data_IF_183116382938
#
_entry.id   IF_183116382938
#
_cell.length_a   1.000
_cell.length_b   1.000
_cell.length_c   1.000
_cell.angle_alpha   90.00
_cell.angle_beta   90.00
_cell.angle_gamma   90.00
#
_symmetry.space_group_name_H-M   'P 1'
#
loop_
_entity.id
_entity.type
_entity.pdbx_description
1 polymer ?
#
# COMPACT_ATOMS: atom_id res chain seq x y z
N UNK A 1 -12.37 -0.45 16.07
CA UNK A 1 -12.73 -1.26 16.82
C UNK A 1 -13.80 -1.27 17.22
N UNK A 2 -14.59 -2.16 17.12
CA UNK A 2 -16.38 -1.92 17.77
C UNK A 2 -16.18 -1.84 19.35
N UNK A 3 -17.19 -1.36 20.00
CA UNK A 3 -17.29 -0.88 21.56
C UNK A 3 -18.02 -2.71 21.70
N UNK A 4 -17.78 -3.08 23.47
CA UNK A 4 -17.83 -3.64 24.14
C UNK A 4 -19.21 -4.11 24.42
N UNK A 5 -21.18 -2.53 24.01
CA UNK A 5 -21.98 -3.22 23.72
C UNK A 5 -22.43 -3.54 23.05
N UNK A 6 -21.40 -3.44 21.69
CA UNK A 6 -22.33 -4.33 20.69
C UNK A 6 -22.55 -3.27 19.49
N UNK A 7 -21.98 -2.05 19.24
CA UNK A 7 -22.02 -0.57 18.45
C UNK A 7 -20.96 -0.49 18.08
N UNK A 8 -21.50 -0.50 16.63
CA UNK A 8 -19.95 -0.28 15.41
C UNK A 8 -19.48 1.11 15.59
N UNK A 9 -17.95 1.00 15.30
CA UNK A 9 -17.08 2.02 15.37
C UNK A 9 -16.50 2.14 13.66
N UNK A 10 -16.48 3.28 13.73
CA UNK A 10 -15.70 4.09 12.86
C UNK A 10 -14.36 5.02 13.36
N UNK A 11 -13.61 4.62 12.44
CA UNK A 11 -12.16 6.13 12.78
C UNK A 11 -12.77 7.27 11.59
N UNK A 12 -12.49 8.46 11.61
CA UNK A 12 -12.98 9.07 10.76
C UNK A 12 -10.72 10.14 10.70
N UNK A 13 -10.53 9.73 10.11
CA UNK A 13 -9.49 11.22 9.79
C UNK A 13 -9.82 12.31 8.87
N UNK A 14 -9.27 13.11 9.38
CA UNK A 14 -9.33 14.49 8.08
C UNK A 14 -8.33 15.33 8.04
N UNK A 15 -8.39 16.33 7.19
CA UNK A 15 -7.56 18.16 7.06
C UNK A 15 -8.51 18.73 7.91
N UNK A 16 -8.42 19.49 8.92
CA UNK A 16 -9.18 20.84 9.32
C UNK A 16 -9.26 21.90 8.74
N UNK A 17 -9.90 22.25 7.90
CA UNK A 17 -9.40 23.59 6.93
C UNK A 17 -9.77 24.87 7.95
N UNK A 18 -10.74 24.57 8.84
CA UNK A 18 -11.08 25.92 9.85
C UNK A 18 -9.99 26.08 10.52
N UNK A 19 -9.32 25.11 11.34
CA UNK A 19 -8.09 25.03 11.74
C UNK A 19 -6.65 24.67 11.39
N UNK A 20 -6.59 25.65 10.29
CA UNK A 20 -5.08 25.65 9.47
C UNK A 20 -4.74 24.02 8.38
N UNK A 21 -5.55 23.49 8.38
CA UNK A 21 -5.37 22.27 7.49
C UNK A 21 -4.58 21.23 8.56
N UNK A 22 -5.14 21.39 10.14
CA UNK A 22 -4.51 20.31 10.64
C UNK A 22 -5.10 18.62 10.77
N UNK A 23 -3.98 17.61 10.86
CA UNK A 23 -4.84 16.47 10.96
C UNK A 23 -5.53 16.06 12.07
N UNK A 24 -6.88 15.79 11.96
CA UNK A 24 -7.39 15.55 12.85
C UNK A 24 -8.83 14.16 12.97
N UNK A 25 -9.07 13.84 13.87
CA UNK A 25 -9.57 12.03 14.31
C UNK A 25 -10.63 12.50 14.91
N UNK A 26 -11.66 11.63 14.58
CA UNK A 26 -13.03 11.56 15.51
C UNK A 26 -13.37 9.93 15.25
N UNK A 27 -14.37 9.63 16.27
CA UNK A 27 -14.80 7.63 16.42
C UNK A 27 -16.04 8.19 16.18
N UNK A 28 -16.99 7.73 14.98
CA UNK A 28 -18.47 7.59 14.93
C UNK A 28 -18.79 6.23 15.83
N UNK A 29 -19.34 6.44 16.48
CA UNK A 29 -20.40 4.97 17.27
C UNK A 29 -21.58 5.07 16.55
N UNK A 30 -21.75 3.97 16.02
CA UNK A 30 -23.45 3.36 15.45
C UNK A 30 -24.04 2.39 16.26
N UNK A 31 -25.09 2.78 16.86
CA UNK A 31 -25.75 1.41 17.62
C UNK A 31 -26.57 0.96 17.06
N UNK A 32 -27.30 0.12 18.01
CA UNK A 32 -28.03 -0.93 16.85
C UNK A 32 -28.97 -0.90 16.69
N UNK A 33 -29.75 0.63 16.80
CA UNK A 33 -30.94 1.17 16.01
C UNK A 33 -30.49 1.71 14.82
N UNK A 34 -29.09 2.16 14.62
CA UNK A 34 -28.50 2.95 13.32
C UNK A 34 -28.35 4.04 13.94
N UNK A 35 -28.53 4.69 14.85
CA UNK A 35 -28.17 6.00 15.77
C UNK A 35 -26.48 6.12 15.76
N UNK A 36 -26.24 7.21 15.04
CA UNK A 36 -24.98 7.75 15.32
C UNK A 36 -24.22 8.86 16.05
N UNK A 37 -23.46 8.88 16.97
CA UNK A 37 -22.79 9.61 17.51
C UNK A 37 -21.50 9.69 17.58
N UNK A 38 -21.04 11.06 17.77
CA UNK A 38 -19.34 11.20 17.28
C UNK A 38 -19.09 11.68 18.75
N UNK A 39 -17.96 11.26 19.12
CA UNK A 39 -16.70 11.52 20.30
C UNK A 39 -16.31 12.81 20.03
N UNK A 40 -15.05 13.22 21.22
CA UNK A 40 -14.05 14.60 21.07
C UNK A 40 -13.30 14.37 19.43
N UNK A 41 -13.27 15.45 19.00
CA UNK A 41 -12.30 15.53 18.34
C UNK A 41 -10.96 15.29 18.56
N UNK A 42 -9.96 14.69 17.90
CA UNK A 42 -8.63 14.86 18.25
C UNK A 42 -7.72 15.14 17.34
N UNK A 43 -6.74 15.85 17.79
CA UNK A 43 -5.50 16.78 16.88
C UNK A 43 -4.24 15.41 17.00
N UNK A 44 -4.17 14.78 15.99
CA UNK A 44 -3.06 13.88 15.68
C UNK A 44 -1.41 14.34 14.74
N UNK A 45 -2.12 15.58 14.56
CA UNK A 45 -1.35 16.28 13.58
C UNK A 45 -1.01 18.01 13.65
N UNK A 46 -0.26 18.37 14.44
CA UNK A 46 -0.55 19.64 14.89
C UNK A 46 -0.35 20.71 13.11
N UNK A 47 0.54 20.15 12.37
CA UNK A 47 1.15 20.70 11.46
C UNK A 47 -0.49 20.93 9.85
N UNK A 48 -0.31 21.53 8.84
CA UNK A 48 -0.82 21.30 7.44
C UNK A 48 -0.86 19.92 7.22
N UNK A 49 -1.48 19.33 6.51
CA UNK A 49 -1.78 17.95 5.88
C UNK A 49 -2.18 18.38 4.63
N UNK A 50 -2.03 17.35 4.10
CA UNK A 50 -2.47 17.85 2.27
C UNK A 50 -3.01 16.25 1.78
N UNK A 51 -3.26 14.96 2.72
CA UNK A 51 -4.20 14.05 2.68
C UNK A 51 -3.88 13.30 3.65
N UNK A 52 -4.86 12.31 3.78
CA UNK A 52 -4.68 11.24 5.11
C UNK A 52 -5.96 10.31 4.75
N UNK A 53 -5.31 9.45 5.49
CA UNK A 53 -6.37 8.01 5.96
C UNK A 53 -6.09 7.52 6.65
N UNK A 54 -7.14 6.80 7.56
CA UNK A 54 -7.01 5.44 8.82
C UNK A 54 -7.40 4.22 8.47
N UNK A 55 -7.25 3.63 8.81
CA UNK A 55 -7.43 2.23 9.03
C UNK A 55 -7.69 1.70 10.71
N UNK A 56 -8.49 0.89 11.28
CA UNK A 56 -8.84 -0.10 12.20
C UNK A 56 -8.72 -1.10 12.51
N UNK A 57 -7.98 -1.53 13.00
CA UNK A 57 -7.88 -3.04 12.83
C UNK A 57 -9.30 -3.30 14.55
N UNK A 58 -9.11 -5.06 14.59
CA UNK A 58 -9.50 -5.62 15.43
C UNK A 58 -9.74 -5.51 16.90
N UNK A 59 -8.29 -5.40 17.00
CA UNK A 59 -7.36 -4.86 18.38
C UNK A 59 -7.77 -4.11 19.25
N UNK A 60 -8.22 -3.29 18.05
CA UNK A 60 -8.25 -1.39 19.09
C UNK A 60 -7.39 -0.36 18.18
N UNK A 61 -6.14 -1.35 17.23
CA UNK A 61 -5.08 0.10 16.71
C UNK A 61 -5.35 0.76 15.55
N UNK A 62 -5.48 1.79 15.34
CA UNK A 62 -5.57 2.90 14.31
C UNK A 62 -4.46 2.64 13.66
N UNK A 63 -4.22 2.90 12.57
CA UNK A 63 -2.96 3.40 11.52
C UNK A 63 -3.69 4.78 11.07
N UNK A 64 -3.11 5.54 11.03
CA UNK A 64 -3.41 6.63 10.05
C UNK A 64 -1.88 7.30 9.55
N UNK A 65 -2.56 7.41 8.43
CA UNK A 65 -1.69 7.78 7.13
C UNK A 65 -1.70 9.21 6.94
N UNK A 66 -0.95 10.15 7.04
CA UNK A 66 -0.72 11.97 6.34
C UNK A 66 0.26 12.19 5.35
N UNK A 67 0.21 13.25 4.91
CA UNK A 67 1.10 13.71 3.71
C UNK A 67 1.10 14.78 4.40
N UNK A 68 2.65 15.85 4.75
CA UNK A 68 3.00 17.07 4.94
C UNK A 68 3.89 17.38 4.23
N UNK A 69 4.12 18.96 4.37
CA UNK A 69 5.54 19.23 3.86
C UNK A 69 6.66 18.65 4.27
N UNK A 70 7.71 18.34 3.83
CA UNK A 70 8.88 18.21 4.37
C UNK A 70 10.16 19.22 4.46
N UNK A 71 10.43 19.96 3.57
CA UNK A 71 10.27 20.85 2.93
C UNK A 71 9.60 22.29 1.96
N UNK A 72 9.75 23.06 1.70
CA UNK A 72 9.38 23.78 0.52
C UNK A 72 8.89 23.61 -0.67
N UNK A 73 9.91 22.26 -1.41
CA UNK A 73 9.94 21.48 -2.22
C UNK A 73 9.34 20.45 -1.99
N UNK A 74 9.52 19.59 -1.04
CA UNK A 74 9.34 18.25 -1.24
C UNK A 74 8.00 18.10 -0.05
N UNK A 75 7.35 16.94 -0.18
CA UNK A 75 6.66 16.04 0.84
C UNK A 75 7.38 15.21 1.21
N UNK A 76 6.21 14.46 2.60
CA UNK A 76 6.50 13.52 3.30
C UNK A 76 5.59 12.90 3.75
N UNK A 77 5.39 11.41 3.42
CA UNK A 77 4.23 10.22 4.15
C UNK A 77 4.45 9.89 5.40
N UNK A 78 3.55 9.99 6.30
CA UNK A 78 4.17 9.98 8.03
C UNK A 78 2.67 8.92 7.98
N UNK A 79 3.29 8.16 9.05
CA UNK A 79 2.45 6.99 9.67
C UNK A 79 2.69 6.44 11.03
N UNK A 80 1.35 6.67 11.82
CA UNK A 80 1.59 6.42 13.24
C UNK A 80 0.11 5.60 13.81
N UNK A 81 0.38 5.03 14.88
CA UNK A 81 -0.82 3.98 15.11
C UNK A 81 -1.26 4.90 16.47
N UNK A 82 -2.67 5.21 16.26
CA UNK A 82 -3.58 5.50 17.33
C UNK A 82 -4.36 4.55 18.26
N UNK A 83 -4.76 4.35 19.79
CA UNK A 83 -5.52 3.47 20.09
C UNK A 83 -7.22 3.76 20.03
N UNK A 84 -8.08 2.56 20.51
CA UNK A 84 -9.22 3.15 20.32
C UNK A 84 -10.04 4.30 21.12
N UNK A 85 -9.00 5.21 21.47
CA UNK A 85 -9.61 6.62 22.32
C UNK A 85 -8.97 7.70 21.35
N UNK A 86 -8.33 7.09 20.43
CA UNK A 86 -7.64 7.70 19.44
C UNK A 86 -6.38 8.60 20.40
N UNK A 87 -5.35 7.92 21.20
CA UNK A 87 -4.48 8.33 21.94
C UNK A 87 -3.07 7.72 21.05
N UNK A 88 -1.92 8.37 20.83
CA UNK A 88 -0.72 8.21 19.91
C UNK A 88 -0.35 6.69 20.43
N UNK A 89 -0.22 5.82 20.14
CA UNK A 89 0.88 5.10 21.04
C UNK A 89 2.30 4.58 20.11
N UNK A 90 2.59 4.66 19.04
CA UNK A 90 3.85 4.65 18.19
C UNK A 90 4.27 6.08 17.84
N UNK A 91 5.81 5.94 17.52
CA UNK A 91 6.09 7.45 16.74
C UNK A 91 5.57 7.43 15.43
N UNK A 92 6.33 8.69 14.77
CA UNK A 92 5.99 8.85 13.60
C UNK A 92 6.79 8.42 12.74
N UNK A 93 6.33 7.65 11.51
CA UNK A 93 7.20 6.99 10.99
C UNK A 93 7.42 7.55 9.32
N UNK A 94 8.29 8.16 9.59
CA UNK A 94 8.76 8.59 8.08
C UNK A 94 9.08 7.86 6.95
N UNK A 95 8.23 7.35 5.83
CA UNK A 95 8.36 6.24 4.71
C UNK A 95 9.26 7.27 3.56
N UNK A 96 8.53 7.73 3.22
CA UNK A 96 8.28 8.29 1.47
C UNK A 96 8.18 9.68 1.45
N UNK A 97 9.55 10.29 0.64
CA UNK A 97 9.66 11.40 0.42
C UNK A 97 9.65 12.31 -1.14
N UNK A 98 9.07 13.29 -1.55
CA UNK A 98 8.99 13.75 -3.06
C UNK A 98 7.96 14.19 -3.11
N UNK A 99 7.48 14.13 -4.09
CA UNK A 99 6.08 15.05 -4.91
C UNK A 99 5.05 14.17 -4.73
N UNK A 100 4.90 13.87 -3.40
CA UNK A 100 3.67 12.67 -3.48
C UNK A 100 2.15 13.50 -2.77
N UNK A 101 1.37 12.51 -3.01
CA UNK A 101 0.04 13.47 -3.44
C UNK A 101 -0.99 12.74 -2.82
N UNK A 102 -0.94 11.10 -2.65
CA UNK A 102 -2.04 10.15 -2.32
C UNK A 102 -1.68 9.26 -0.93
N UNK A 103 -2.69 9.36 0.14
CA UNK A 103 -2.37 8.08 1.10
C UNK A 103 -3.35 6.74 1.13
N UNK A 104 -3.40 5.54 1.30
CA UNK A 104 -4.49 4.85 1.78
C UNK A 104 -4.05 3.96 2.81
N UNK A 105 -3.92 4.21 3.53
CA UNK A 105 -4.51 3.05 4.95
C UNK A 105 -4.90 2.04 4.62
N UNK A 106 -4.31 0.70 5.27
CA UNK A 106 -5.59 -0.42 5.07
C UNK A 106 -4.87 -1.05 6.25
N UNK A 107 -5.62 -2.17 6.78
CA UNK A 107 -5.73 -3.18 7.48
C UNK A 107 -5.93 -4.52 6.87
N UNK A 108 -4.70 -5.62 7.15
CA UNK A 108 -5.39 -6.98 6.57
C UNK A 108 -5.22 -8.04 7.27
N UNK A 109 -4.70 -7.62 8.26
CA UNK A 109 -4.00 -8.49 9.29
C UNK A 109 -4.62 -8.07 10.95
N UNK A 110 -4.94 -8.27 11.70
CA UNK A 110 -4.82 -7.86 13.10
C UNK A 110 -2.91 -7.81 13.20
N UNK A 111 -3.22 -5.98 14.09
CA UNK A 111 -1.59 -5.69 13.65
C UNK A 111 -0.61 -5.46 12.72
N UNK A 112 -1.44 -6.10 11.50
CA UNK A 112 -1.01 -6.20 10.58
C UNK A 112 -1.34 -4.92 9.40
N UNK A 113 -0.82 -3.98 8.96
CA UNK A 113 -0.98 -2.50 8.10
C UNK A 113 -0.30 -2.84 6.57
N UNK A 114 -1.50 -2.41 5.83
CA UNK A 114 -0.41 -1.83 4.35
C UNK A 114 -0.55 -0.16 3.86
N UNK A 115 0.02 0.20 3.04
CA UNK A 115 -0.15 2.01 3.52
C UNK A 115 0.37 1.78 1.90
N UNK A 116 -0.62 2.49 0.85
CA UNK A 116 -0.75 2.92 -0.30
C UNK A 116 -0.34 3.88 -0.21
N UNK A 117 1.21 4.45 -1.45
CA UNK A 117 1.30 5.38 -1.99
C UNK A 117 1.75 5.97 -2.79
N UNK A 118 0.81 6.44 -3.56
CA UNK A 118 0.95 6.69 -5.07
C UNK A 118 0.98 5.64 -5.91
N UNK A 119 2.14 5.03 -6.38
CA UNK A 119 2.75 4.19 -7.29
C UNK A 119 3.55 3.20 -6.23
N UNK A 120 3.55 3.28 -4.84
CA UNK A 120 3.91 2.38 -3.74
C UNK A 120 3.01 1.53 -2.82
N UNK A 121 3.48 0.51 -2.18
CA UNK A 121 2.94 0.02 -1.34
C UNK A 121 4.39 -0.45 -0.30
N UNK A 122 3.35 -0.62 0.81
CA UNK A 122 4.26 -0.97 2.14
C UNK A 122 3.35 -1.27 3.14
N UNK A 123 4.20 -2.55 4.16
CA UNK A 123 3.83 -3.25 4.67
C UNK A 123 4.33 -2.91 5.88
N UNK A 124 3.86 -2.82 7.02
CA UNK A 124 3.60 -2.60 8.63
C UNK A 124 3.65 -3.58 9.38
N UNK A 125 4.22 -4.09 10.71
CA UNK A 125 3.83 -4.33 11.88
C UNK A 125 3.60 -3.40 12.67
N UNK A 126 3.11 -4.05 13.66
CA UNK A 126 2.76 -3.01 14.85
C UNK A 126 2.70 -4.48 16.12
N UNK A 127 4.03 -3.87 17.25
CA UNK A 127 4.33 -4.89 18.08
C UNK A 127 5.06 -3.84 19.03
N UNK A 128 4.86 -4.57 20.43
CA UNK A 128 5.49 -3.62 21.28
C UNK A 128 5.75 -1.97 21.32
N UNK A 129 3.80 -1.50 20.96
CA UNK A 129 4.08 0.01 21.24
C UNK A 129 4.96 0.31 19.62
N UNK A 130 5.49 -0.46 18.75
CA UNK A 130 5.88 0.13 17.72
C UNK A 130 5.66 -0.35 16.33
N UNK A 131 5.69 0.62 15.63
CA UNK A 131 5.17 0.66 13.77
C UNK A 131 6.20 0.02 13.18
N UNK A 132 6.88 -0.92 12.92
CA UNK A 132 7.94 -1.30 12.24
C UNK A 132 7.90 -1.39 10.37
N UNK A 133 8.59 -1.23 9.79
CA UNK A 133 8.31 -1.59 8.23
C UNK A 133 9.05 -2.82 7.93
N UNK A 134 8.07 -3.42 7.54
CA UNK A 134 8.48 -4.71 7.34
C UNK A 134 8.88 -5.23 5.69
N UNK A 135 8.41 -4.44 4.68
CA UNK A 135 9.06 -4.42 3.27
C UNK A 135 8.28 -3.13 2.24
N UNK A 136 8.84 -2.96 1.37
CA UNK A 136 8.54 -1.51 0.05
C UNK A 136 8.20 -2.50 -1.01
N UNK A 137 7.20 -2.00 -1.89
CA UNK A 137 7.09 -2.45 -3.49
C UNK A 137 6.55 -1.53 -4.07
N UNK A 138 7.26 -1.05 -5.34
CA UNK A 138 6.93 -0.11 -6.51
C UNK A 138 5.81 -1.28 -7.27
N UNK A 139 4.48 -0.98 -7.31
CA UNK A 139 4.21 -1.95 -7.98
C UNK A 139 3.82 -1.15 -9.46
N UNK A 140 5.07 -0.24 -9.91
CA UNK A 140 4.71 0.69 -11.43
C UNK A 140 3.71 1.30 -11.89
N UNK A 141 2.72 2.12 -11.11
CA UNK A 141 1.70 2.36 -11.65
C UNK A 141 2.10 3.95 -12.06
N UNK A 142 2.05 3.90 -13.69
CA UNK A 142 2.90 5.25 -14.02
C UNK A 142 1.27 6.42 -13.69
N UNK A 143 1.97 6.96 -13.07
CA UNK A 143 1.29 8.28 -12.47
C UNK A 143 -0.43 7.97 -12.18
N UNK A 144 -0.22 6.95 -10.93
CA UNK A 144 -1.62 7.26 -10.40
C UNK A 144 -2.02 8.56 -9.40
N UNK A 145 -3.49 8.38 -9.82
CA UNK A 145 -4.36 9.24 -9.26
C UNK A 145 -5.73 8.74 -8.81
N UNK A 146 -6.53 9.97 -8.23
CA UNK A 146 -7.67 9.14 -7.35
C UNK A 146 -7.54 7.83 -6.45
N UNK A 147 -6.48 7.59 -6.16
CA UNK A 147 -6.29 6.03 -5.26
C UNK A 147 -7.06 5.99 -4.35
N UNK A 148 -7.61 4.32 -4.74
CA UNK A 148 -8.31 3.76 -3.45
C UNK A 148 -7.53 2.57 -3.48
N UNK A 149 -7.42 2.18 -2.25
CA UNK A 149 -7.01 0.13 -1.80
C UNK A 149 -7.53 0.06 -0.50
N UNK A 150 -8.10 -1.43 -0.45
CA UNK A 150 -8.84 -2.18 0.66
C UNK A 150 -8.18 -3.30 0.34
N UNK A 151 -7.98 -3.96 1.39
CA UNK A 151 -7.55 -5.31 1.96
C UNK A 151 -8.90 -6.54 1.50
N UNK A 152 -8.59 -7.08 0.22
CA UNK A 152 -10.16 -8.18 -0.02
C UNK A 152 -10.06 -9.61 0.95
N UNK A 153 -8.69 -9.50 1.37
CA UNK A 153 -8.02 -10.95 1.68
C UNK A 153 -7.22 -10.57 3.17
N UNK A 154 -6.76 -11.61 3.74
CA UNK A 154 -5.73 -11.69 4.80
C UNK A 154 -4.48 -11.10 4.00
N UNK A 155 -4.02 -11.78 3.23
CA UNK A 155 -3.11 -11.17 1.97
C UNK A 155 -3.20 -10.90 0.86
N UNK A 156 -4.32 -10.35 0.71
CA UNK A 156 -4.36 -9.74 -0.72
C UNK A 156 -5.20 -8.10 -0.93
N UNK A 157 -4.64 -7.55 -1.12
CA UNK A 157 -4.90 -5.56 -1.48
C UNK A 157 -5.40 -5.83 -2.65
N UNK A 158 -6.60 -5.03 -3.27
CA UNK A 158 -6.95 -4.45 -4.01
C UNK A 158 -7.11 -2.60 -3.96
N UNK A 159 -6.42 -2.29 -5.36
CA UNK A 159 -5.96 -1.18 -5.58
C UNK A 159 -6.24 -0.71 -6.53
N UNK A 160 -7.74 0.40 -6.93
CA UNK A 160 -8.08 1.03 -7.71
C UNK A 160 -7.41 2.84 -7.94
N UNK A 161 -7.19 3.07 -9.31
CA UNK A 161 -6.56 4.10 -9.42
C UNK A 161 -6.93 4.75 -10.80
N UNK A 162 -7.01 6.11 -10.81
CA UNK A 162 -6.90 6.64 -12.49
C UNK A 162 -5.59 6.42 -13.03
N UNK A 163 -5.16 6.14 -14.13
CA UNK A 163 -3.83 6.05 -14.91
C UNK A 163 -3.90 7.15 -15.70
N UNK A 164 -3.04 8.56 -15.23
CA UNK A 164 -3.08 9.48 -16.53
C UNK A 164 -2.17 9.25 -17.02
N UNK A 165 -1.16 8.30 -17.44
CA UNK A 165 -0.45 8.18 -18.47
C UNK A 165 -1.18 7.00 -19.57
N UNK A 166 -2.69 6.76 -19.21
CA UNK A 166 -3.00 6.19 -20.01
C UNK A 166 -4.31 6.45 -19.89
N UNK A 167 -4.79 8.27 -20.17
CA UNK A 167 -5.58 8.39 -20.49
C UNK A 167 -7.03 8.68 -19.59
N UNK A 168 -5.96 9.18 -18.45
CA UNK A 168 -6.91 8.74 -17.04
C UNK A 168 -7.92 7.44 -16.56
N UNK A 169 -7.70 6.62 -17.01
CA UNK A 169 -8.58 5.23 -17.70
C UNK A 169 -8.37 5.01 -15.88
N UNK A 170 -9.87 4.10 -15.17
CA UNK A 170 -10.12 3.56 -14.30
C UNK A 170 -9.22 2.18 -14.59
N UNK A 171 -8.33 1.94 -13.73
CA UNK A 171 -7.35 0.99 -12.90
C UNK A 171 -7.32 0.52 -11.85
N UNK A 172 -7.27 -0.96 -12.34
CA UNK A 172 -7.41 -1.83 -10.92
C UNK A 172 -5.99 -3.23 -10.86
N UNK A 173 -5.47 -3.21 -9.72
CA UNK A 173 -4.55 -4.12 -9.87
C UNK A 173 -4.94 -5.23 -8.47
N UNK A 174 -4.10 -5.85 -7.89
CA UNK A 174 -4.19 -6.99 -6.87
C UNK A 174 -2.53 -7.10 -6.24
N UNK A 175 -2.12 -6.60 -5.09
CA UNK A 175 -1.19 -6.96 -4.27
C UNK A 175 -1.21 -8.39 -3.78
N UNK A 176 -0.45 -9.31 -3.78
CA UNK A 176 -0.62 -10.34 -2.60
C UNK A 176 0.52 -10.29 -1.29
N UNK A 177 0.20 -10.62 -0.68
CA UNK A 177 1.31 -10.91 0.69
C UNK A 177 1.79 -11.78 0.96
N UNK A 178 3.15 -12.52 0.71
CA UNK A 178 3.53 -13.46 1.57
C UNK A 178 4.64 -13.41 2.47
N UNK A 179 4.15 -13.49 3.38
CA UNK A 179 5.38 -13.39 4.87
C UNK A 179 5.47 -11.74 4.56
N UNK A 180 6.91 -11.51 4.77
CA UNK A 180 7.47 -10.16 4.28
C UNK A 180 7.82 -9.73 3.32
N UNK A 181 6.92 -10.24 2.41
CA UNK A 181 7.61 -10.19 0.51
C UNK A 181 5.63 -9.76 0.06
N UNK A 182 5.64 -8.82 -0.52
CA UNK A 182 4.66 -8.07 -1.31
C UNK A 182 5.05 -8.45 -2.97
N UNK A 183 3.99 -8.82 -3.85
CA UNK A 183 4.51 -8.94 -4.92
C UNK A 183 2.77 -8.88 -5.50
N UNK A 184 2.57 -8.50 -6.84
CA UNK A 184 1.60 -8.41 -7.97
C UNK A 184 1.83 -7.16 -8.64
N UNK A 185 0.43 -6.64 -9.25
CA UNK A 185 0.42 -5.73 -10.01
C UNK A 185 0.90 -6.40 -11.88
N UNK A 186 0.08 -7.25 -11.87
CA UNK A 186 0.03 -7.89 -13.10
C UNK A 186 -1.44 -6.87 -13.77
N UNK A 187 -1.13 -5.75 -13.96
CA UNK A 187 -2.34 -5.06 -15.08
C UNK A 187 -2.10 -6.47 -16.45
N UNK A 188 -3.22 -6.37 -17.12
CA UNK A 188 -2.90 -7.51 -18.55
C UNK A 188 -1.82 -7.16 -19.22
N UNK A 189 -0.67 -5.91 -18.88
CA UNK A 189 0.52 -5.91 -19.62
C UNK A 189 1.71 -6.46 -19.43
N UNK A 190 1.58 -7.16 -17.89
CA UNK A 190 2.47 -7.86 -17.57
C UNK A 190 2.40 -9.07 -18.54
N UNK A 191 4.03 -9.10 -19.58
CA UNK A 191 4.33 -10.19 -20.07
C UNK A 191 5.34 -11.00 -19.39
N UNK A 192 5.40 -11.15 -18.31
CA UNK A 192 6.00 -12.07 -17.38
C UNK A 192 5.42 -13.47 -17.40
N UNK A 193 5.90 -14.32 -18.71
CA UNK A 193 5.70 -16.00 -18.64
C UNK A 193 6.50 -16.78 -17.14
N UNK A 194 6.38 -17.41 -16.38
CA UNK A 194 7.14 -18.37 -15.44
C UNK A 194 7.53 -19.20 -16.18
N UNK A 195 8.75 -20.06 -16.91
CA UNK A 195 8.61 -21.10 -16.96
C UNK A 195 8.55 -22.41 -16.27
N UNK A 196 7.48 -23.02 -16.15
CA UNK A 196 7.71 -24.10 -15.63
C UNK A 196 8.72 -25.51 -15.71
N UNK A 197 8.84 -25.70 -17.00
CA UNK A 197 10.06 -26.26 -16.99
C UNK A 197 10.44 -25.62 -18.38
N UNK A 198 11.75 -26.23 -18.71
CA UNK A 198 13.01 -25.50 -19.67
C UNK A 198 12.37 -26.33 -21.04
N UNK A 199 13.08 -25.48 -21.97
CA UNK A 199 12.45 -25.58 -23.42
C UNK A 199 13.37 -24.82 -24.57
N UNK A 200 13.55 -24.94 -25.59
CA UNK A 200 14.25 -24.67 -26.16
C UNK A 200 13.41 -24.10 -27.64
N UNK A 201 13.93 -23.45 -28.73
CA UNK A 201 13.29 -22.67 -29.67
C UNK A 201 12.40 -23.44 -30.68
N UNK A 202 11.34 -22.85 -30.73
CA UNK A 202 10.19 -24.12 -31.36
C UNK A 202 9.41 -24.79 -30.58
N UNK A 203 9.68 -24.74 -29.07
CA UNK A 203 9.07 -25.50 -28.04
C UNK A 203 7.82 -25.00 -27.55
N UNK A 204 6.89 -25.74 -27.33
CA UNK A 204 5.80 -25.08 -26.47
C UNK A 204 6.00 -25.63 -24.99
N UNK A 205 6.17 -24.61 -23.82
CA UNK A 205 6.38 -24.71 -22.87
C UNK A 205 5.48 -24.94 -21.80
N UNK A 206 4.98 -25.55 -20.47
CA UNK A 206 4.46 -24.79 -19.65
C UNK A 206 4.88 -23.89 -18.86
N UNK A 207 3.84 -22.78 -18.62
CA UNK A 207 3.76 -21.66 -17.55
C UNK A 207 3.18 -21.44 -16.98
N UNK A 208 3.85 -20.64 -15.68
CA UNK A 208 2.74 -20.30 -14.53
C UNK A 208 1.85 -19.74 -14.73
N UNK A 209 2.10 -18.38 -15.64
CA UNK A 209 1.31 -17.56 -16.03
C UNK A 209 1.37 -17.09 -17.45
N UNK A 210 0.25 -16.94 -17.95
CA UNK A 210 0.51 -16.75 -19.31
C UNK A 210 0.73 -15.75 -20.73
N UNK A 211 1.52 -15.48 -21.30
CA UNK A 211 2.15 -14.24 -21.79
C UNK A 211 2.98 -14.42 -22.84
N UNK A 212 3.67 -13.53 -24.04
CA UNK A 212 4.88 -13.31 -24.67
C UNK A 212 5.92 -12.33 -24.36
N UNK A 213 7.15 -12.05 -23.81
CA UNK A 213 8.10 -11.11 -23.54
C UNK A 213 9.50 -10.57 -24.60
N UNK A 214 9.62 -9.84 -24.94
CA UNK A 214 10.57 -9.14 -25.37
C UNK A 214 11.21 -8.17 -25.03
N UNK A 215 12.99 -8.81 -25.08
CA UNK A 215 13.59 -7.50 -23.99
C UNK A 215 14.62 -7.40 -25.04
N UNK A 216 14.99 -5.76 -24.54
CA UNK A 216 15.73 -4.65 -25.17
C UNK A 216 16.65 -4.36 -24.43
N UNK A 217 17.90 -4.51 -25.15
CA UNK A 217 18.94 -3.35 -24.18
C UNK A 217 20.01 -4.19 -22.76
N UNK A 218 20.22 -5.62 -23.21
CA UNK A 218 21.53 -6.15 -22.12
C UNK A 218 21.92 -7.27 -23.21
N UNK A 219 23.82 -7.55 -22.91
CA UNK A 219 24.55 -7.81 -23.31
C UNK A 219 24.77 -9.57 -23.40
N UNK A 220 25.23 -10.15 -23.64
CA UNK A 220 25.56 -11.63 -23.41
C UNK A 220 27.25 -11.40 -21.97
N UNK A 221 26.70 -12.28 -21.12
CA UNK A 221 27.80 -12.76 -20.31
C UNK A 221 27.56 -11.97 -18.88
N UNK A 222 26.72 -10.73 -19.20
CA UNK A 222 26.41 -10.35 -17.57
C UNK A 222 25.63 -10.93 -16.16
N UNK A 223 25.97 -10.52 -15.27
CA UNK A 223 25.38 -11.82 -14.01
C UNK A 223 24.77 -10.82 -13.27
N UNK A 224 23.04 -11.04 -13.41
CA UNK A 224 22.02 -9.97 -12.12
C UNK A 224 21.99 -10.66 -10.94
N UNK A 225 22.43 -10.11 -10.18
CA UNK A 225 22.04 -10.69 -8.36
C UNK A 225 20.35 -10.32 -8.68
N UNK A 226 19.62 -11.65 -8.23
CA UNK A 226 18.32 -11.91 -7.88
C UNK A 226 17.70 -12.40 -6.51
N UNK A 227 17.54 -11.22 -5.63
CA UNK A 227 16.89 -11.71 -4.13
C UNK A 227 15.71 -12.69 -4.52
N UNK A 228 15.01 -13.12 -5.21
CA UNK A 228 13.91 -13.55 -5.71
C UNK A 228 13.45 -13.94 -6.67
N UNK A 229 13.86 -15.13 -7.81
CA UNK A 229 14.01 -15.47 -9.18
C UNK A 229 12.04 -15.16 -9.43
N UNK A 230 11.66 -14.83 -10.17
CA UNK A 230 11.39 -14.96 -11.59
C UNK A 230 12.01 -14.56 -13.16
N UNK A 231 12.97 -14.70 -13.75
CA UNK A 231 13.52 -14.35 -14.46
C UNK A 231 12.75 -13.41 -16.25
N UNK A 232 13.58 -12.45 -16.67
CA UNK A 232 13.35 -11.95 -18.11
C UNK A 232 14.82 -11.97 -18.45
N UNK A 233 15.20 -12.30 -19.72
CA UNK A 233 15.89 -12.78 -20.76
C UNK A 233 16.35 -11.36 -21.22
N UNK A 234 17.87 -11.51 -21.89
CA UNK A 234 18.05 -11.16 -22.95
C UNK A 234 19.22 -11.87 -24.12
N UNK A 235 19.56 -11.08 -25.28
CA UNK A 235 20.05 -12.13 -26.00
C UNK A 235 21.35 -12.79 -25.54
N UNK A 236 21.83 -14.30 -25.44
CA UNK A 236 22.31 -14.53 -25.89
C UNK A 236 22.09 -16.36 -25.92
N UNK A 237 20.48 -16.33 -25.17
CA UNK A 237 20.20 -17.31 -25.56
C UNK A 237 20.32 -18.78 -24.23
N UNK A 238 20.78 -18.25 -23.47
CA UNK A 238 20.85 -19.48 -21.91
C UNK A 238 20.52 -18.59 -20.70
N UNK A 239 20.03 -19.45 -20.00
CA UNK A 239 19.47 -18.84 -18.47
C UNK A 239 19.83 -19.90 -17.46
N UNK A 240 21.23 -19.69 -16.56
CA UNK A 240 21.78 -20.80 -16.04
C UNK A 240 21.21 -19.96 -14.41
N UNK A 241 20.38 -21.08 -13.57
CA UNK A 241 20.24 -20.61 -12.54
C UNK A 241 21.29 -21.83 -11.48
N UNK A 242 21.70 -20.37 -10.42
CA UNK A 242 22.72 -21.37 -9.39
C UNK A 242 21.64 -21.28 -8.15
#
# INVERSE_FOLDING_TARGET
PDDDSGNKRVCICFSDTGDGNKGKAVIATVDSANAVTFGDVVTFSGGTIYATSCAADKTGNILVGYIRNQDTASKIAIFAVLNAELNPISNELNNDTGNIVSVQAIVYDDDKFACVIDNRAKLFEFSDGVLGLVTAYNYNANSPDCLSAAAIEKSKILIAFANRSNSSYGTTTILEISGNRIAGSFLNNSKDAIALESGEGGNTIKLGFGGYCACEGITAGQTIDSEGITAYSPLDGWLEIK
#
